data_IF_513542115543
#
_entry.id   IF_513542115543
#
_cell.length_a   1.000
_cell.length_b   1.000
_cell.length_c   1.000
_cell.angle_alpha   90.00
_cell.angle_beta   90.00
_cell.angle_gamma   90.00
#
_symmetry.space_group_name_H-M   'P 1'
#
loop_
_entity.id
_entity.type
_entity.pdbx_description
1 polymer ?
#
# COMPACT_ATOMS: atom_id res chain seq x y z
N UNK A 1 14.40 -25.41 7.61
CA UNK A 1 14.41 -24.15 6.42
C UNK A 1 14.32 -23.23 6.73
N UNK A 2 13.18 -22.37 7.05
CA UNK A 2 12.65 -20.87 6.86
C UNK A 2 13.70 -20.36 7.21
N UNK A 3 14.67 -20.42 8.00
CA UNK A 3 15.52 -19.77 8.73
C UNK A 3 16.39 -19.11 8.03
N UNK A 4 16.70 -19.97 7.05
CA UNK A 4 17.45 -19.15 5.91
C UNK A 4 17.22 -18.17 5.17
N UNK A 5 15.59 -18.25 4.61
CA UNK A 5 14.85 -17.19 4.10
C UNK A 5 15.67 -15.89 4.70
N UNK A 6 15.01 -15.86 6.33
CA UNK A 6 15.43 -14.71 6.94
C UNK A 6 17.13 -14.00 7.19
N UNK A 7 17.86 -15.19 6.85
CA UNK A 7 19.28 -14.61 6.88
C UNK A 7 19.58 -13.96 6.01
N UNK A 8 18.48 -14.45 4.72
CA UNK A 8 18.71 -14.06 3.39
C UNK A 8 18.03 -12.22 3.52
N UNK A 9 17.76 -12.39 4.03
CA UNK A 9 17.38 -10.81 4.34
C UNK A 9 17.68 -9.95 5.39
N UNK A 10 18.30 -10.49 5.80
CA UNK A 10 19.55 -10.17 6.64
C UNK A 10 20.72 -9.79 6.32
N UNK A 11 21.31 -10.47 4.98
CA UNK A 11 21.95 -10.34 4.44
C UNK A 11 22.08 -9.21 3.31
N UNK A 12 20.59 -9.37 2.67
CA UNK A 12 20.72 -8.33 1.56
C UNK A 12 20.07 -7.05 2.01
N UNK A 13 20.91 -6.24 2.48
CA UNK A 13 20.23 -5.09 2.97
C UNK A 13 19.63 -4.21 1.86
N UNK A 14 19.26 -4.34 0.61
CA UNK A 14 18.78 -3.78 -0.27
C UNK A 14 17.13 -4.04 0.22
N UNK A 15 17.09 -5.00 0.75
CA UNK A 15 15.65 -5.21 1.12
C UNK A 15 15.12 -4.21 2.14
N UNK A 16 14.29 -3.31 2.43
CA UNK A 16 13.51 -2.79 3.14
C UNK A 16 12.50 -2.58 2.91
N UNK A 17 11.78 -2.79 4.40
CA UNK A 17 10.36 -2.33 4.29
C UNK A 17 10.16 -0.98 4.79
N UNK A 18 9.29 -0.45 3.70
CA UNK A 18 8.79 0.89 4.19
C UNK A 18 7.26 0.64 4.02
N UNK A 19 6.66 1.66 4.79
CA UNK A 19 5.24 1.95 4.89
C UNK A 19 4.87 3.54 3.67
N UNK A 20 4.00 2.72 3.19
CA UNK A 20 2.92 3.85 1.95
C UNK A 20 1.88 4.01 2.41
N UNK A 21 1.32 5.19 1.38
CA UNK A 21 0.08 5.69 1.81
C UNK A 21 -0.30 5.36 0.02
N UNK A 22 -1.32 4.36 -0.07
CA UNK A 22 -1.95 4.54 -1.25
C UNK A 22 -3.35 5.51 -1.68
N UNK A 23 -3.29 6.24 -2.31
CA UNK A 23 -4.73 7.01 -2.43
C UNK A 23 -5.51 7.11 -3.91
N UNK A 24 -6.59 7.25 -3.75
CA UNK A 24 -6.86 6.62 -5.30
C UNK A 24 -8.27 7.94 -5.25
N UNK A 25 -8.40 8.35 -6.52
CA UNK A 25 -9.80 8.86 -7.36
C UNK A 25 -10.18 8.27 -7.82
N UNK A 26 -11.38 7.11 -7.54
CA UNK A 26 -12.16 6.17 -8.12
C UNK A 26 -13.34 6.70 -8.69
N UNK A 27 -13.14 6.74 -9.56
CA UNK A 27 -14.86 7.61 -10.77
C UNK A 27 -15.36 7.07 -11.37
N UNK A 28 -15.37 5.27 -11.06
CA UNK A 28 -16.81 4.65 -11.68
C UNK A 28 -17.30 4.29 -10.51
N UNK A 29 -18.45 4.04 -10.55
CA UNK A 29 -19.72 3.53 -9.61
C UNK A 29 -19.56 1.89 -9.60
N UNK A 30 -19.99 1.55 -8.39
CA UNK A 30 -19.31 0.41 -8.22
C UNK A 30 -18.17 -0.78 -8.00
N UNK A 31 -17.45 -0.68 -9.17
CA UNK A 31 -16.86 -2.39 -9.33
C UNK A 31 -15.13 -2.19 -9.03
N UNK A 32 -15.03 -2.04 -7.96
CA UNK A 32 -13.22 -1.75 -7.62
C UNK A 32 -13.19 -3.14 -6.74
N UNK A 33 -13.95 -4.44 -6.80
CA UNK A 33 -13.75 -5.68 -6.03
C UNK A 33 -12.84 -5.84 -6.41
N UNK A 34 -11.81 -6.03 -7.66
CA UNK A 34 -10.41 -6.88 -8.14
C UNK A 34 -9.06 -6.04 -7.55
N UNK A 35 -9.69 -4.05 -7.29
CA UNK A 35 -8.62 -3.48 -7.17
C UNK A 35 -8.09 -4.10 -5.26
N UNK A 36 -9.58 -3.97 -4.62
CA UNK A 36 -9.75 -4.44 -2.77
C UNK A 36 -8.95 -5.61 -2.67
N UNK A 37 -9.49 -6.57 -3.69
CA UNK A 37 -8.80 -7.56 -3.59
C UNK A 37 -7.06 -7.51 -3.47
N UNK A 38 -6.73 -6.97 -4.84
CA UNK A 38 -5.10 -6.92 -4.68
C UNK A 38 -4.53 -6.43 -3.38
N UNK A 39 -4.80 -5.36 -2.80
CA UNK A 39 -4.61 -4.71 -1.88
C UNK A 39 -4.89 -5.55 -0.69
N UNK A 40 -5.77 -6.21 -0.46
CA UNK A 40 -5.70 -7.46 0.69
C UNK A 40 -4.55 -8.24 0.37
N UNK A 41 -4.29 -8.60 -0.88
CA UNK A 41 -2.63 -9.35 -0.87
C UNK A 41 -1.47 -8.74 0.21
N UNK A 42 -1.74 -7.53 -0.26
CA UNK A 42 -0.43 -6.56 0.73
C UNK A 42 -1.25 -6.40 2.26
N UNK A 43 -1.96 -6.89 2.48
CA UNK A 43 -2.85 -7.03 4.02
C UNK A 43 -2.45 -5.31 4.00
N UNK A 44 -3.24 -4.72 2.98
CA UNK A 44 -3.33 -3.18 3.07
C UNK A 44 -4.70 -2.86 4.10
N UNK A 45 -4.57 -1.80 5.12
CA UNK A 45 -5.34 -1.22 5.68
C UNK A 45 -6.30 -0.08 5.33
N UNK A 46 -7.41 0.10 5.30
CA UNK A 46 -8.07 1.58 5.15
C UNK A 46 -7.75 2.22 6.06
N UNK A 47 -7.58 3.68 5.12
CA UNK A 47 -7.10 4.30 6.71
C UNK A 47 -8.05 6.07 5.79
N UNK A 48 -8.36 6.23 4.55
CA UNK A 48 -9.88 6.56 4.36
C UNK A 48 -10.53 6.27 3.21
N UNK A 49 -11.16 6.48 3.14
CA UNK A 49 -12.69 5.87 1.76
C UNK A 49 -11.72 5.31 1.11
N UNK A 50 -11.16 5.87 0.46
CA UNK A 50 -10.11 5.26 -1.00
C UNK A 50 -8.91 5.74 -1.10
N UNK A 51 -8.53 5.46 0.54
CA UNK A 51 -6.84 5.45 0.67
C UNK A 51 -6.48 4.11 1.66
N UNK A 52 -5.31 4.03 1.48
CA UNK A 52 -4.87 2.48 2.50
C UNK A 52 -3.06 2.61 2.77
N UNK A 53 -3.10 2.46 3.57
CA UNK A 53 -1.95 2.08 4.25
C UNK A 53 -1.55 0.69 4.15
N UNK A 54 0.09 0.18 3.18
CA UNK A 54 0.63 -0.98 3.42
C UNK A 54 1.68 -0.82 3.74
N UNK A 55 2.73 -2.20 3.77
CA UNK A 55 3.85 -1.99 4.52
C UNK A 55 4.33 -3.25 3.14
N UNK A 56 5.17 -2.59 1.84
CA UNK A 56 6.31 -3.26 1.45
C UNK A 56 7.67 -3.10 1.11
N UNK A 57 8.14 -3.89 0.29
CA UNK A 57 9.99 -3.89 -0.16
C UNK A 57 9.85 -3.16 -1.08
N UNK A 58 8.61 -3.42 -2.14
CA UNK A 58 8.35 -2.43 -3.22
C UNK A 58 8.22 -0.96 -3.69
N UNK A 59 9.35 -0.26 -4.65
CA UNK A 59 8.88 1.24 -4.71
C UNK A 59 8.10 2.03 -4.91
N UNK A 60 7.82 2.96 -4.68
CA UNK A 60 6.03 3.46 -4.67
C UNK A 60 5.98 3.21 -6.43
N UNK A 61 6.88 3.56 -7.45
CA UNK A 61 6.36 3.50 -8.64
C UNK A 61 6.18 1.84 -8.91
N UNK A 62 7.06 0.46 -8.25
CA UNK A 62 6.38 -0.79 -8.58
C UNK A 62 5.07 -0.64 -8.28
N UNK A 63 4.55 -0.23 -7.11
CA UNK A 63 3.19 -0.32 -6.29
C UNK A 63 2.25 0.05 -7.09
N UNK A 64 2.84 1.37 -7.95
CA UNK A 64 1.91 2.41 -8.61
C UNK A 64 1.21 1.24 -9.66
N UNK A 65 2.37 0.55 -10.35
CA UNK A 65 2.32 -0.22 -11.46
C UNK A 65 1.95 -1.27 -11.75
N UNK A 66 1.78 -2.04 -10.71
CA UNK A 66 0.67 -3.18 -10.10
C UNK A 66 -0.63 -2.96 -9.76
N UNK A 67 -0.83 -1.53 -8.78
CA UNK A 67 -2.27 -1.65 -8.71
C UNK A 67 -3.01 -0.87 -9.80
N UNK A 68 -2.24 0.08 -10.73
CA UNK A 68 -3.11 0.62 -11.78
C UNK A 68 -3.78 -0.15 -12.72
N UNK A 69 -3.18 -1.30 -12.98
CA UNK A 69 -4.11 -2.75 -13.59
C UNK A 69 -5.37 -2.75 -12.82
N UNK A 70 -6.03 -2.73 -12.10
CA UNK A 70 -7.00 -2.57 -11.47
C UNK A 70 -7.86 -1.37 -11.24
N UNK A 71 -7.22 -0.37 -11.92
CA UNK A 71 -7.95 0.80 -11.96
C UNK A 71 -8.99 1.17 -13.14
N UNK A 72 -10.02 2.11 -13.16
CA UNK A 72 -10.71 2.04 -14.51
C UNK A 72 -9.84 3.38 -15.13
N UNK A 73 -9.88 3.72 -16.59
CA UNK A 73 -9.84 4.62 -17.00
C UNK A 73 -10.24 5.81 -16.20
N UNK A 74 -9.35 6.73 -16.65
CA UNK A 74 -9.74 7.98 -15.79
C UNK A 74 -9.39 8.09 -14.20
N UNK A 75 -8.80 7.19 -13.69
CA UNK A 75 -9.26 6.98 -12.12
C UNK A 75 -7.50 7.49 -12.09
N UNK A 76 -7.37 7.98 -10.87
CA UNK A 76 -6.17 8.66 -10.25
C UNK A 76 -5.22 8.05 -9.23
N UNK A 77 -4.06 7.88 -9.46
CA UNK A 77 -3.62 7.31 -8.11
C UNK A 77 -2.52 8.15 -7.69
N UNK A 78 -2.41 7.81 -6.33
CA UNK A 78 -0.82 8.54 -5.91
C UNK A 78 0.09 7.26 -5.04
N UNK A 79 0.89 7.23 -4.65
CA UNK A 79 1.25 6.25 -4.04
C UNK A 79 2.75 6.66 -2.97
N UNK A 80 2.79 7.24 -1.96
CA UNK A 80 3.54 8.00 -1.01
C UNK A 80 4.04 7.22 -0.34
N UNK A 81 5.30 7.21 0.18
CA UNK A 81 6.15 6.82 1.67
C UNK A 81 5.81 7.75 2.58
N UNK A 82 5.82 6.92 4.01
CA UNK A 82 5.09 7.56 4.96
C UNK A 82 6.34 7.39 5.77
N UNK A 83 6.84 8.83 6.38
CA UNK A 83 8.05 8.69 7.13
C UNK A 83 7.57 9.11 8.76
N UNK A 84 8.22 8.72 9.43
CA UNK A 84 8.11 9.07 11.27
C UNK A 84 7.13 9.93 11.41
N UNK A 85 6.79 10.85 11.13
CA UNK A 85 6.05 12.00 11.36
C UNK A 85 4.91 11.96 10.90
N UNK A 86 3.62 11.29 11.84
CA UNK A 86 2.44 11.12 11.17
C UNK A 86 0.90 11.47 12.10
N UNK A 87 0.04 11.84 11.67
CA UNK A 87 -0.78 11.95 12.42
C UNK A 87 -2.07 11.77 11.70
N UNK A 88 -3.02 11.65 12.14
CA UNK A 88 -4.75 11.39 11.87
C UNK A 88 -5.87 11.77 12.75
N UNK A 89 -7.14 11.72 12.22
CA UNK A 89 -7.74 12.30 13.15
C UNK A 89 -9.54 11.40 12.66
N UNK A 90 -9.94 10.52 13.22
CA UNK A 90 -10.78 9.48 12.66
C UNK A 90 -10.66 8.77 11.36
N UNK A 91 -9.26 8.30 11.57
CA UNK A 91 -9.38 7.52 10.27
C UNK A 91 -9.07 6.30 10.82
N UNK A 92 -9.68 5.65 9.22
CA UNK A 92 -10.36 4.04 9.37
C UNK A 92 -9.45 3.18 10.37
N UNK A 93 -7.91 3.39 9.90
CA UNK A 93 -6.67 2.93 10.50
C UNK A 93 -6.37 3.83 11.42
N UNK A 94 -5.73 3.78 12.77
CA UNK A 94 -4.66 4.71 13.23
C UNK A 94 -3.85 4.84 12.79
N UNK A 95 -2.89 6.08 11.62
CA UNK A 95 -1.90 5.78 10.82
C UNK A 95 -0.48 6.32 12.00
N UNK A 96 -0.37 6.43 12.67
CA UNK A 96 0.91 6.30 13.95
C UNK A 96 1.21 4.93 14.49
N UNK A 97 -0.04 3.85 14.78
CA UNK A 97 0.19 2.53 14.94
C UNK A 97 0.71 1.64 13.62
N UNK A 98 0.87 2.19 12.65
CA UNK A 98 1.35 1.24 11.36
C UNK A 98 2.82 1.00 11.03
#
# INVERSE_FOLDING_TARGET
MSLDFRRLFAFNRVVSLKLYLVSCDLLQDGDYASLRARLRTFEARPVLANQWALHSTHTAAQLKDILKNFLHEGDRIVVTEVGAERASRRALSNLTEL
#
